data_IF_680718891259
#
_entry.id   IF_680718891259
#
_cell.length_a   1.000
_cell.length_b   1.000
_cell.length_c   1.000
_cell.angle_alpha   90.00
_cell.angle_beta   90.00
_cell.angle_gamma   90.00
#
_symmetry.space_group_name_H-M   'P 1'
#
loop_
_entity.id
_entity.type
_entity.pdbx_description
1 polymer ?
#
# COMPACT_ATOMS: atom_id res chain seq x y z
N UNK A 1 -23.98 12.17 -8.43
CA UNK A 1 -23.91 11.05 -7.85
C UNK A 1 -25.21 10.21 -7.62
N UNK A 2 -25.12 8.90 -8.05
CA UNK A 2 -26.03 8.23 -7.44
C UNK A 2 -26.25 8.02 -5.92
N UNK A 3 -26.70 8.22 -5.39
CA UNK A 3 -27.04 7.25 -3.50
C UNK A 3 -27.67 6.39 -4.23
N UNK A 4 -27.76 4.93 -3.21
CA UNK A 4 -28.19 3.68 -2.74
C UNK A 4 -27.63 3.23 -1.25
N UNK A 5 -28.80 2.75 -1.13
CA UNK A 5 -29.12 2.72 0.61
C UNK A 5 -28.99 0.87 1.02
N UNK A 6 -28.01 0.95 1.84
CA UNK A 6 -27.70 -0.12 2.39
C UNK A 6 -28.43 -0.59 3.80
N UNK A 7 -29.09 -1.13 3.69
CA UNK A 7 -29.87 -1.97 5.30
C UNK A 7 -29.46 -3.33 5.89
N UNK A 8 -29.11 -3.41 6.75
CA UNK A 8 -28.60 -4.51 7.76
C UNK A 8 -28.93 -4.55 9.03
N UNK A 9 -29.38 -5.86 9.97
CA UNK A 9 -29.40 -6.02 10.89
C UNK A 9 -28.39 -6.45 11.39
N UNK A 10 -28.38 -6.03 12.90
CA UNK A 10 -27.02 -5.86 13.86
C UNK A 10 -27.98 -6.16 15.40
N UNK A 11 -27.09 -6.45 15.78
CA UNK A 11 -27.45 -6.91 17.22
C UNK A 11 -27.56 -5.45 17.42
N UNK A 12 -28.82 -5.15 18.35
CA UNK A 12 -28.63 -3.88 19.75
C UNK A 12 -27.58 -3.51 20.24
N UNK A 13 -27.07 -4.17 21.23
CA UNK A 13 -26.01 -4.10 22.10
C UNK A 13 -24.35 -3.54 20.90
N UNK A 14 -24.64 -4.01 19.87
CA UNK A 14 -23.34 -3.78 19.21
C UNK A 14 -24.01 -2.08 18.26
N UNK A 15 -25.31 -1.91 18.14
CA UNK A 15 -25.79 -0.81 17.45
C UNK A 15 -25.48 0.52 18.40
N UNK A 16 -25.49 -0.17 19.93
CA UNK A 16 -25.62 1.16 21.31
C UNK A 16 -23.89 1.43 20.96
N UNK A 17 -23.12 -0.03 20.83
CA UNK A 17 -21.79 0.43 21.15
C UNK A 17 -21.02 1.28 20.42
N UNK A 18 -21.21 1.05 19.28
CA UNK A 18 -20.94 1.45 17.79
C UNK A 18 -21.43 2.66 18.22
N UNK A 19 -22.87 3.65 18.16
CA UNK A 19 -22.86 4.67 18.14
C UNK A 19 -22.47 5.63 19.30
N UNK A 20 -22.00 5.07 20.42
CA UNK A 20 -21.06 5.51 21.80
C UNK A 20 -19.84 6.06 20.92
N UNK A 21 -19.22 5.03 20.43
CA UNK A 21 -18.23 4.86 20.06
C UNK A 21 -17.57 5.94 18.87
N UNK A 22 -18.80 6.29 17.78
CA UNK A 22 -18.87 6.96 16.69
C UNK A 22 -18.95 8.41 17.28
N UNK A 23 -20.15 8.79 18.51
CA UNK A 23 -20.07 9.88 18.86
C UNK A 23 -18.61 10.56 19.56
N UNK A 24 -17.78 9.97 20.61
CA UNK A 24 -16.51 9.95 20.75
C UNK A 24 -15.47 10.69 20.15
N UNK A 25 -15.65 10.36 19.02
CA UNK A 25 -14.81 10.86 17.78
C UNK A 25 -15.42 11.65 16.95
N UNK A 26 -16.86 12.45 17.26
CA UNK A 26 -17.50 13.83 16.76
C UNK A 26 -18.07 13.01 15.04
N UNK A 27 -18.29 11.79 15.41
CA UNK A 27 -18.60 11.28 13.91
C UNK A 27 -20.17 10.93 13.97
N UNK A 28 -21.13 10.10 12.78
CA UNK A 28 -22.12 9.33 13.04
C UNK A 28 -21.58 7.74 12.29
N UNK A 29 -22.25 7.05 13.03
CA UNK A 29 -21.96 5.98 12.49
C UNK A 29 -21.99 5.70 10.99
N UNK A 30 -23.00 6.50 10.41
CA UNK A 30 -23.38 5.91 8.88
C UNK A 30 -21.47 6.82 8.15
N UNK A 31 -20.92 7.88 8.53
CA UNK A 31 -19.62 8.26 8.66
C UNK A 31 -18.63 7.36 8.42
N UNK A 32 -18.86 6.88 9.51
CA UNK A 32 -17.34 5.32 9.61
C UNK A 32 -17.85 4.22 9.04
N UNK A 33 -19.13 3.78 8.60
CA UNK A 33 -19.59 2.91 7.67
C UNK A 33 -19.05 3.30 5.97
N UNK A 34 -19.38 4.77 5.99
CA UNK A 34 -18.59 4.90 4.56
C UNK A 34 -16.88 4.86 4.03
N UNK A 35 -16.61 5.56 5.75
CA UNK A 35 -15.03 5.45 5.31
C UNK A 35 -14.61 4.13 5.35
N UNK A 36 -15.32 3.37 6.25
CA UNK A 36 -14.71 1.98 6.06
C UNK A 36 -14.85 1.20 4.74
N UNK A 37 -16.01 1.41 4.00
CA UNK A 37 -16.69 0.59 2.71
C UNK A 37 -15.43 1.37 1.84
N UNK A 38 -14.81 2.83 2.05
CA UNK A 38 -13.76 3.08 0.96
C UNK A 38 -12.51 2.92 1.03
N UNK A 39 -12.29 2.49 2.23
CA UNK A 39 -11.01 2.17 2.61
C UNK A 39 -10.68 0.69 2.59
N UNK A 40 -11.60 -0.09 2.53
CA UNK A 40 -11.71 -1.63 2.22
C UNK A 40 -11.49 -1.73 0.86
N UNK A 41 -12.41 -1.16 -0.13
CA UNK A 41 -12.05 -0.78 -1.52
C UNK A 41 -10.72 -0.48 -1.94
N UNK A 42 -10.27 0.39 -1.50
CA UNK A 42 -9.35 1.10 -1.52
C UNK A 42 -8.48 -0.26 -1.50
N UNK A 43 -8.30 -1.00 -0.37
CA UNK A 43 -7.13 -1.50 0.35
C UNK A 43 -7.38 -3.00 -0.69
N UNK A 44 -8.91 -3.75 -1.08
CA UNK A 44 -8.58 -4.64 -2.28
C UNK A 44 -8.28 -4.68 -3.27
N UNK A 45 -8.62 -2.68 -3.56
CA UNK A 45 -7.59 -2.79 -5.35
C UNK A 45 -6.51 -2.88 -5.14
N UNK A 46 -6.07 -1.90 -4.04
CA UNK A 46 -4.67 -1.86 -4.16
C UNK A 46 -3.56 -3.54 -3.88
N UNK A 47 -4.14 -4.09 -2.75
CA UNK A 47 -3.75 -5.78 -3.01
C UNK A 47 -3.86 -6.23 -4.21
N UNK A 48 -4.95 -6.22 -5.34
CA UNK A 48 -4.97 -6.71 -5.98
C UNK A 48 -3.84 -6.35 -7.28
N UNK A 49 -4.25 -4.99 -7.29
CA UNK A 49 -2.80 -3.81 -8.31
C UNK A 49 -1.62 -4.46 -7.95
N UNK A 50 -1.16 -4.59 -6.98
CA UNK A 50 0.32 -4.70 -6.09
C UNK A 50 0.54 -6.01 -6.41
N UNK A 51 -0.62 -6.74 -6.41
CA UNK A 51 -0.07 -8.60 -6.84
C UNK A 51 0.13 -8.60 -8.39
N UNK A 52 -0.70 -8.18 -9.25
CA UNK A 52 -0.54 -8.03 -10.24
C UNK A 52 0.76 -7.18 -11.35
N UNK A 53 1.34 -6.37 -10.53
CA UNK A 53 2.34 -5.79 -10.73
C UNK A 53 3.72 -6.41 -10.32
N UNK A 54 3.00 -7.15 -8.96
CA UNK A 54 4.48 -8.04 -8.52
C UNK A 54 5.11 -8.65 -9.37
N UNK A 55 3.94 -9.45 -9.92
CA UNK A 55 4.02 -10.98 -11.33
C UNK A 55 4.72 -10.31 -11.66
N UNK A 56 4.37 -9.21 -12.63
CA UNK A 56 4.59 -8.98 -13.50
C UNK A 56 6.37 -8.44 -13.76
N UNK A 57 6.76 -7.53 -12.20
CA UNK A 57 7.96 -7.27 -12.20
C UNK A 57 9.11 -8.84 -12.04
N UNK A 58 8.19 -10.11 -11.36
CA UNK A 58 9.15 -10.96 -11.06
C UNK A 58 9.31 -11.60 -12.64
N UNK A 59 8.12 -11.56 -13.17
CA UNK A 59 8.27 -12.56 -15.05
C UNK A 59 9.50 -11.28 -16.14
N UNK A 60 9.19 -9.95 -15.87
CA UNK A 60 10.22 -9.35 -16.13
C UNK A 60 11.90 -10.01 -16.02
N UNK A 61 11.83 -10.04 -14.60
CA UNK A 61 13.19 -10.53 -13.95
C UNK A 61 13.52 -11.77 -14.19
N UNK A 62 12.73 -13.12 -14.42
CA UNK A 62 13.35 -13.83 -14.77
C UNK A 62 13.54 -13.97 -16.28
N UNK A 63 12.13 -13.17 -17.36
CA UNK A 63 12.61 -12.98 -18.77
C UNK A 63 14.35 -12.31 -18.92
N UNK A 64 14.72 -11.19 -18.28
CA UNK A 64 16.24 -10.60 -18.29
C UNK A 64 16.68 -11.79 -18.30
N UNK A 65 17.06 -12.46 -17.03
CA UNK A 65 17.94 -13.90 -16.51
C UNK A 65 18.08 -14.58 -17.00
N UNK A 66 17.05 -14.89 -17.85
CA UNK A 66 16.53 -16.40 -19.04
C UNK A 66 17.42 -15.63 -20.80
N UNK A 67 17.27 -14.19 -20.66
CA UNK A 67 18.39 -13.76 -21.83
C UNK A 67 19.44 -13.60 -21.48
N UNK A 68 20.47 -13.81 -20.66
CA UNK A 68 21.61 -13.72 -20.08
C UNK A 68 21.95 -12.29 -19.69
N UNK A 69 21.17 -11.51 -19.40
CA UNK A 69 21.17 -10.43 -18.41
C UNK A 69 21.54 -10.14 -17.41
N UNK A 70 22.52 -10.85 -16.97
CA UNK A 70 23.15 -10.58 -14.95
C UNK A 70 24.20 -10.36 -15.04
N UNK A 71 24.14 -9.67 -13.67
CA UNK A 71 25.44 -9.42 -13.59
C UNK A 71 26.20 -9.67 -12.37
N UNK A 72 27.26 -10.09 -12.27
CA UNK A 72 27.97 -11.00 -11.04
C UNK A 72 27.90 -10.41 -9.54
N UNK A 73 27.81 -10.45 -8.53
CA UNK A 73 27.28 -9.76 -7.62
C UNK A 73 28.64 -8.89 -6.73
N UNK A 74 30.00 -9.54 -6.99
CA UNK A 74 30.92 -8.90 -6.82
C UNK A 74 31.18 -7.55 -7.58
N UNK A 75 30.12 -7.16 -8.80
CA UNK A 75 30.58 -6.18 -9.67
C UNK A 75 29.35 -4.91 -9.22
N UNK A 76 28.31 -5.81 -8.70
CA UNK A 76 27.08 -5.16 -8.36
C UNK A 76 27.34 -4.57 -7.01
N UNK A 77 28.25 -4.85 -5.87
CA UNK A 77 28.81 -4.30 -5.01
C UNK A 77 29.54 -3.27 -5.15
N UNK A 78 30.80 -3.34 -6.34
CA UNK A 78 31.24 -2.67 -6.56
C UNK A 78 30.82 -1.15 -6.91
N UNK A 79 30.16 -0.99 -7.69
CA UNK A 79 28.78 -0.07 -8.43
C UNK A 79 28.01 0.51 -7.37
N UNK A 80 27.95 -0.43 -6.29
CA UNK A 80 26.84 0.03 -5.22
C UNK A 80 27.58 0.87 -4.15
N UNK A 81 28.78 0.40 -3.80
CA UNK A 81 29.60 1.06 -2.56
C UNK A 81 30.35 2.56 -3.29
N UNK A 82 30.44 2.42 -4.85
CA UNK A 82 30.65 3.97 -4.93
C UNK A 82 29.63 4.68 -4.99
N UNK A 83 28.67 4.43 -5.44
CA UNK A 83 27.22 5.09 -5.26
C UNK A 83 26.84 5.85 -3.89
N UNK A 84 26.96 4.59 -3.33
CA UNK A 84 26.79 5.44 -1.83
C UNK A 84 28.42 6.42 -0.85
N UNK A 85 29.12 5.99 -1.53
CA UNK A 85 30.55 6.97 -1.16
C UNK A 85 29.94 8.39 -1.96
N UNK A 86 29.62 8.13 -3.46
CA UNK A 86 29.47 9.54 -4.09
C UNK A 86 28.08 10.50 -3.46
N UNK A 87 27.25 9.49 -2.84
CA UNK A 87 25.92 10.33 -1.90
C UNK A 87 26.60 10.88 -0.87
N UNK A 88 27.60 10.11 0.04
CA UNK A 88 27.44 10.58 1.32
C UNK A 88 28.50 11.67 1.18
N UNK A 89 29.60 11.81 0.50
CA UNK A 89 30.02 13.01 -0.37
C UNK A 89 29.63 14.53 -0.50
N UNK A 90 28.50 13.99 -1.43
CA UNK A 90 27.09 15.08 -1.38
C UNK A 90 26.65 15.63 0.00
N UNK A 91 26.04 14.72 0.68
CA UNK A 91 25.86 15.07 2.13
C UNK A 91 26.54 15.88 2.50
N UNK A 92 27.48 15.56 2.89
CA UNK A 92 28.71 16.54 3.63
C UNK A 92 28.99 17.55 3.48
N UNK A 93 28.86 17.71 1.44
CA UNK A 93 29.41 19.17 0.76
C UNK A 93 28.09 19.99 0.70
N UNK A 94 26.52 19.40 1.74
CA UNK A 94 25.47 20.57 1.72
C UNK A 94 25.04 20.85 2.74
N UNK A 95 26.03 20.72 3.82
CA UNK A 95 26.13 20.87 5.05
C UNK A 95 27.07 22.60 5.30
#
# INVERSE_FOLDING_TARGET
MSEATFTFRVDESLKDQFTIAAKGRDRTGAQLLRDFMRDFVRQQQEAAEHDAWFRRQVQIGLDSANAGNLTPSAEVEVKFAAKRAATRRRLVAAE
#
